data_IF_800223456601
#
_entry.id   IF_800223456601
#
_cell.length_a   1.000
_cell.length_b   1.000
_cell.length_c   1.000
_cell.angle_alpha   90.00
_cell.angle_beta   90.00
_cell.angle_gamma   90.00
#
_symmetry.space_group_name_H-M   'P 1'
#
loop_
_entity.id
_entity.type
_entity.pdbx_description
1 polymer ?
#
# COMPACT_ATOMS: atom_id res chain seq x y z
N UNK A 1 -6.29 0.65 9.63
CA UNK A 1 -4.86 0.28 10.50
C UNK A 1 -4.57 0.32 10.00
N UNK A 2 -3.12 1.16 10.21
CA UNK A 2 -1.95 1.66 9.80
C UNK A 2 -0.60 1.06 10.23
N UNK A 3 0.40 0.19 9.60
CA UNK A 3 1.42 -0.13 10.23
C UNK A 3 2.49 0.27 9.01
N UNK A 4 3.27 1.16 9.51
CA UNK A 4 4.43 2.25 8.67
C UNK A 4 5.58 1.19 9.38
N UNK A 5 6.45 1.43 8.12
CA UNK A 5 7.72 0.69 7.94
C UNK A 5 8.62 1.91 6.95
N UNK A 6 9.35 2.51 8.05
CA UNK A 6 10.16 3.57 7.53
C UNK A 6 11.67 2.84 7.61
N UNK A 7 12.39 3.03 6.70
CA UNK A 7 13.71 2.80 6.11
C UNK A 7 14.54 4.05 5.98
N UNK A 8 15.40 4.54 6.52
CA UNK A 8 15.89 6.01 5.58
C UNK A 8 17.01 5.16 4.65
N UNK A 9 16.73 5.71 3.64
CA UNK A 9 18.35 5.16 2.55
C UNK A 9 19.03 6.35 2.11
N UNK A 10 19.98 5.94 0.95
CA UNK A 10 20.93 6.46 0.85
C UNK A 10 20.69 7.77 0.07
N UNK A 11 21.40 8.35 -0.53
CA UNK A 11 20.95 9.60 -1.42
C UNK A 11 20.30 9.49 -2.32
N UNK A 12 20.24 7.84 -2.79
CA UNK A 12 19.67 7.56 -4.32
C UNK A 12 17.94 7.82 -3.92
N UNK A 13 17.65 7.87 -2.37
CA UNK A 13 16.08 8.53 -2.29
C UNK A 13 15.72 9.76 -2.52
N UNK A 14 16.47 10.39 -3.10
CA UNK A 14 16.48 12.37 -2.59
C UNK A 14 16.46 12.55 -4.53
N UNK A 15 15.43 13.38 -5.05
CA UNK A 15 14.89 13.75 -6.16
C UNK A 15 15.19 15.23 -5.97
N UNK A 16 15.37 16.00 -7.69
CA UNK A 16 15.27 17.33 -7.54
C UNK A 16 13.91 17.39 -8.10
N UNK A 17 13.69 18.58 -7.47
CA UNK A 17 11.88 19.06 -8.10
C UNK A 17 11.71 20.63 -8.44
N UNK A 18 11.69 20.87 -9.18
CA UNK A 18 11.13 22.13 -9.94
C UNK A 18 10.11 22.88 -9.43
N UNK A 19 10.12 23.48 -8.60
CA UNK A 19 9.21 24.64 -7.96
C UNK A 19 8.80 25.56 -8.93
N UNK A 20 9.56 26.24 -9.30
CA UNK A 20 9.25 27.68 -10.05
C UNK A 20 10.62 27.67 -11.20
N UNK A 21 10.74 28.03 -12.55
CA UNK A 21 11.11 28.28 -13.50
C UNK A 21 13.12 28.44 -13.20
N UNK A 22 13.06 29.14 -11.89
CA UNK A 22 14.42 29.54 -11.27
C UNK A 22 14.53 28.71 -9.80
N UNK A 23 13.49 27.72 -9.35
CA UNK A 23 14.31 27.19 -8.30
C UNK A 23 14.42 25.93 -7.99
N UNK A 24 14.85 24.53 -7.68
CA UNK A 24 15.03 23.58 -7.20
C UNK A 24 15.03 23.35 -6.01
N UNK A 25 13.92 22.30 -5.63
CA UNK A 25 13.84 21.65 -4.29
C UNK A 25 14.67 20.25 -4.56
N UNK A 26 15.18 19.89 -3.40
CA UNK A 26 16.04 18.49 -3.32
C UNK A 26 14.81 17.99 -1.74
N UNK A 27 14.23 16.67 -2.58
CA UNK A 27 13.04 16.18 -1.94
C UNK A 27 13.22 14.83 -1.40
N UNK A 28 13.16 14.22 -1.04
CA UNK A 28 13.24 12.69 -0.55
C UNK A 28 11.93 12.00 -1.36
N UNK A 29 12.50 10.47 -2.07
CA UNK A 29 11.62 10.06 -2.89
C UNK A 29 11.45 8.96 -1.83
N UNK A 30 10.13 8.45 -1.36
CA UNK A 30 9.35 7.36 -1.18
C UNK A 30 8.70 6.57 -1.35
N UNK A 31 8.96 4.85 -1.12
CA UNK A 31 8.49 4.03 -1.87
C UNK A 31 7.02 3.69 -0.89
N UNK A 32 6.27 3.05 -0.93
CA UNK A 32 4.87 2.65 -0.24
C UNK A 32 4.22 1.78 -1.16
N UNK A 33 3.45 0.29 0.08
CA UNK A 33 2.62 -0.39 -0.34
C UNK A 33 1.01 -0.26 0.65
N UNK A 34 0.20 -0.23 -0.30
CA UNK A 34 -1.10 -0.22 0.89
C UNK A 34 -1.42 -1.70 0.18
N UNK A 35 -1.79 -2.11 1.48
CA UNK A 35 -2.40 -3.52 1.15
C UNK A 35 -4.10 -3.36 1.71
N UNK A 36 -4.88 -4.08 0.52
CA UNK A 36 -6.08 -3.68 0.66
C UNK A 36 -6.57 -5.05 0.93
N UNK A 37 -7.48 -4.86 1.57
CA UNK A 37 -8.26 -6.59 2.52
C UNK A 37 -9.43 -6.61 2.61
N UNK A 38 -10.88 -7.08 2.13
CA UNK A 38 -11.99 -6.91 2.83
C UNK A 38 -11.87 -7.75 4.14
N UNK A 39 -12.89 -6.95 4.78
CA UNK A 39 -12.85 -6.83 6.81
C UNK A 39 -13.12 -8.40 6.31
N UNK A 40 -13.09 -9.07 7.92
CA UNK A 40 -12.92 -10.45 8.30
C UNK A 40 -14.70 -10.80 7.54
N UNK A 41 -15.55 -10.21 8.30
CA UNK A 41 -17.17 -10.37 8.18
C UNK A 41 -18.02 -10.20 6.71
N UNK A 42 -17.00 -9.51 6.02
CA UNK A 42 -17.35 -9.55 4.41
C UNK A 42 -16.96 -10.71 3.77
N UNK A 43 -17.98 -11.90 2.99
CA UNK A 43 -18.08 -12.65 2.07
C UNK A 43 -16.93 -12.10 0.80
N UNK A 44 -15.96 -13.23 0.74
CA UNK A 44 -14.64 -13.06 -0.28
C UNK A 44 -15.53 -14.07 -1.36
N UNK A 45 -16.03 -14.33 -2.40
CA UNK A 45 -16.63 -15.03 -3.33
C UNK A 45 -15.42 -15.50 -4.34
N UNK A 46 -14.12 -14.61 -4.86
CA UNK A 46 -13.21 -14.85 -5.00
C UNK A 46 -11.80 -15.72 -4.34
N UNK A 47 -12.00 -15.44 -3.16
CA UNK A 47 -10.76 -16.29 -1.88
C UNK A 47 -12.28 -17.49 -2.10
N UNK A 48 -12.57 -17.62 -2.21
CA UNK A 48 -13.88 -18.67 -1.48
C UNK A 48 -13.66 -19.59 -3.05
N UNK A 49 -13.88 -19.34 -4.18
CA UNK A 49 -13.55 -20.18 -5.35
C UNK A 49 -12.05 -20.48 -5.20
N UNK A 50 -11.36 -19.79 -5.20
CA UNK A 50 -9.84 -20.15 -5.13
C UNK A 50 -9.68 -21.23 -4.15
N UNK A 51 -9.71 -20.91 -3.69
CA UNK A 51 -10.16 -22.05 -2.67
C UNK A 51 -10.05 -23.43 -2.81
N UNK A 52 -11.70 -23.52 -3.46
CA UNK A 52 -11.75 -25.08 -4.37
C UNK A 52 -11.26 -25.39 -5.39
N UNK A 53 -10.14 -24.30 -5.80
CA UNK A 53 -9.94 -24.94 -7.05
C UNK A 53 -8.54 -25.14 -6.57
N UNK A 54 -8.25 -24.74 -5.60
CA UNK A 54 -7.09 -25.56 -4.88
C UNK A 54 -6.82 -27.32 -4.45
N UNK A 55 -8.27 -27.10 -3.33
CA UNK A 55 -8.77 -28.32 -3.27
C UNK A 55 -8.73 -29.30 -4.78
N UNK A 56 -9.46 -28.87 -5.89
CA UNK A 56 -9.22 -29.53 -6.78
C UNK A 56 -7.22 -30.21 -7.33
N UNK A 57 -6.39 -29.35 -6.91
CA UNK A 57 -5.55 -28.91 -7.37
C UNK A 57 -4.80 -30.10 -6.45
N UNK A 58 -5.01 -30.68 -5.88
CA UNK A 58 -4.61 -31.60 -4.89
C UNK A 58 -3.56 -30.76 -3.52
N UNK A 59 -3.98 -29.55 -3.45
CA UNK A 59 -3.69 -28.58 -2.78
C UNK A 59 -4.75 -28.63 -0.94
N UNK A 60 -4.07 -29.51 0.02
CA UNK A 60 -4.62 -29.88 0.98
C UNK A 60 -4.31 -29.31 2.14
N UNK A 61 -5.19 -29.18 2.95
CA UNK A 61 -5.05 -28.55 4.48
C UNK A 61 -5.93 -26.93 4.36
N UNK A 62 -5.45 -26.58 2.97
CA UNK A 62 -6.21 -25.03 2.97
C UNK A 62 -7.52 -24.57 3.76
N UNK A 63 -7.49 -24.16 4.56
CA UNK A 63 -8.57 -23.95 5.79
C UNK A 63 -9.53 -23.08 5.02
N UNK A 64 -8.47 -21.44 5.01
CA UNK A 64 -9.08 -20.40 4.51
C UNK A 64 -8.44 -19.89 3.34
N UNK A 65 -8.80 -19.20 2.31
CA UNK A 65 -8.10 -17.79 1.65
C UNK A 65 -8.90 -16.49 1.04
N UNK A 66 -8.34 -15.71 1.53
CA UNK A 66 -8.36 -14.23 1.30
C UNK A 66 -8.06 -13.46 0.07
N UNK A 67 -8.54 -13.28 -0.73
CA UNK A 67 -7.61 -12.19 -1.76
C UNK A 67 -8.14 -10.80 -1.60
N UNK A 68 -6.69 -10.11 -1.34
CA UNK A 68 -6.63 -8.68 -1.51
C UNK A 68 -6.16 -8.14 -2.73
N UNK A 69 -5.55 -6.87 -2.48
CA UNK A 69 -5.00 -6.00 -3.46
C UNK A 69 -3.87 -5.37 -2.91
N UNK A 70 -2.74 -5.20 -3.20
CA UNK A 70 -1.66 -4.36 -3.18
C UNK A 70 -0.67 -3.52 -4.12
N UNK A 71 -1.13 -1.99 -3.93
CA UNK A 71 -1.06 -1.25 -4.69
C UNK A 71 0.56 -0.38 -4.55
N UNK A 72 1.90 -0.30 -5.48
CA UNK A 72 2.79 -0.25 -5.12
C UNK A 72 2.87 1.78 -5.62
N UNK A 73 3.74 2.30 -4.93
CA UNK A 73 3.98 3.57 -5.58
C UNK A 73 5.08 4.38 -5.01
N UNK A 74 5.53 4.95 -5.86
CA UNK A 74 6.41 5.84 -5.44
C UNK A 74 5.91 7.49 -4.88
N UNK A 75 6.17 8.39 -4.30
CA UNK A 75 6.23 9.40 -3.54
C UNK A 75 6.89 10.64 -3.58
N UNK A 76 7.31 11.96 -3.65
CA UNK A 76 8.03 13.08 -3.79
C UNK A 76 7.41 13.44 -2.69
N UNK A 77 8.09 13.34 -1.88
CA UNK A 77 7.46 14.58 -0.17
C UNK A 77 8.41 14.95 0.23
N UNK A 78 8.76 16.07 0.94
CA UNK A 78 9.28 17.19 1.94
C UNK A 78 9.94 16.27 2.95
N UNK A 79 9.23 15.29 3.71
CA UNK A 79 9.15 14.55 4.72
C UNK A 79 8.27 12.96 4.98
N UNK A 80 8.72 12.28 5.76
CA UNK A 80 7.88 10.83 5.82
C UNK A 80 6.49 11.47 6.35
N UNK A 81 6.03 12.45 7.09
CA UNK A 81 4.95 13.24 8.02
C UNK A 81 4.24 13.24 6.65
N UNK A 82 4.64 13.63 6.17
CA UNK A 82 4.21 14.68 4.84
C UNK A 82 3.95 13.48 3.82
N UNK A 83 4.46 12.48 3.51
CA UNK A 83 4.28 11.46 3.07
C UNK A 83 3.17 10.47 3.17
N UNK A 84 3.19 9.87 4.99
CA UNK A 84 2.68 9.32 5.45
C UNK A 84 0.85 9.73 5.27
N UNK A 85 0.87 11.29 5.53
CA UNK A 85 -0.01 11.79 5.38
C UNK A 85 -1.65 11.83 4.12
N UNK A 86 -0.33 12.15 3.08
CA UNK A 86 -0.73 11.52 1.41
C UNK A 86 -1.31 10.52 1.51
N UNK A 87 -0.78 9.34 2.04
CA UNK A 87 -0.72 8.20 1.67
C UNK A 87 -2.00 7.40 1.93
N UNK A 88 -2.21 7.80 3.74
CA UNK A 88 -3.35 7.53 4.29
C UNK A 88 -4.36 8.33 3.54
N UNK A 89 -4.21 9.54 3.42
CA UNK A 89 -5.66 9.74 2.50
C UNK A 89 -6.06 9.46 1.16
N UNK A 90 -4.82 9.09 0.22
CA UNK A 90 -5.20 8.32 -0.76
C UNK A 90 -5.89 7.22 -0.51
N UNK A 91 -5.32 6.30 0.70
CA UNK A 91 -5.78 4.86 0.85
C UNK A 91 -7.14 5.18 1.22
N UNK A 92 -7.39 5.65 2.26
CA UNK A 92 -8.95 6.17 2.90
C UNK A 92 -9.83 6.74 1.86
N UNK A 93 -9.50 7.53 0.65
CA UNK A 93 -10.41 8.16 -0.26
C UNK A 93 -10.45 7.61 -1.63
N UNK A 94 -9.97 6.98 -1.68
CA UNK A 94 -9.38 6.37 -3.77
C UNK A 94 -9.45 5.14 -3.41
N UNK A 95 -8.38 4.39 -2.65
CA UNK A 95 -7.60 3.01 -2.88
C UNK A 95 -8.93 1.56 -2.00
N UNK A 96 -8.91 2.11 -1.03
CA UNK A 96 -10.33 0.88 -0.11
C UNK A 96 -11.78 1.62 -0.09
N UNK A 97 -12.42 0.84 0.08
CA UNK A 97 -14.07 1.16 0.13
C UNK A 97 -13.96 1.10 1.96
N UNK A 98 -13.89 2.36 2.24
CA UNK A 98 -14.26 2.35 3.74
C UNK A 98 -15.12 1.57 4.33
N UNK A 99 -16.29 1.01 3.59
CA UNK A 99 -17.51 0.69 4.23
C UNK A 99 -17.04 -1.10 4.59
N UNK A 100 -16.49 -1.53 3.42
CA UNK A 100 -15.96 -3.34 3.30
C UNK A 100 -14.40 -3.64 3.36
N UNK A 101 -13.40 -2.61 3.28
CA UNK A 101 -12.29 -2.79 3.20
C UNK A 101 -11.52 -2.06 4.29
N UNK A 102 -10.46 -2.63 4.94
CA UNK A 102 -9.37 -2.65 5.89
C UNK A 102 -8.61 -1.80 5.20
N UNK A 103 -7.30 -1.20 5.47
CA UNK A 103 -6.02 -0.90 4.16
C UNK A 103 -4.59 -1.11 5.52
N UNK A 104 -3.57 -1.26 4.79
CA UNK A 104 -2.61 -0.81 5.65
C UNK A 104 -1.33 -0.30 4.50
N UNK A 105 -0.61 0.58 5.43
CA UNK A 105 0.06 1.13 4.60
C UNK A 105 2.15 0.45 5.48
N UNK A 106 2.91 0.49 4.38
CA UNK A 106 3.64 -0.04 4.51
C UNK A 106 4.81 1.46 3.63
N UNK A 107 5.66 2.32 4.23
CA UNK A 107 6.43 3.09 3.83
C UNK A 107 7.97 3.42 4.08
N UNK A 108 8.49 3.12 2.71
CA UNK A 108 9.93 3.21 3.08
C UNK A 108 10.52 4.28 2.35
N UNK A 109 11.33 5.25 2.35
CA UNK A 109 11.97 5.97 1.72
C UNK A 109 13.58 5.05 1.22
N UNK A 110 13.29 5.10 0.06
CA UNK A 110 14.04 4.40 -1.20
C UNK A 110 15.44 5.51 -1.06
#
# INVERSE_FOLDING_TARGET
>A
MVTPVVRTGSLQGLVSVRIRPDQLLIVPRFQARVLVRLRPSVLDPAGEAARGAAERLGVEGLCKLRIGKAVEMELEAPDEAEARRRLELLSDRLLANPVIEDWSLELEQS
#
